data_IF_290088615510
#
_entry.id   IF_290088615510
#
_cell.length_a   1.000
_cell.length_b   1.000
_cell.length_c   1.000
_cell.angle_alpha   90.00
_cell.angle_beta   90.00
_cell.angle_gamma   90.00
#
_symmetry.space_group_name_H-M   'P 1'
#
loop_
_entity.id
_entity.type
_entity.pdbx_description
1 polymer ?
#
# COMPACT_ATOMS: atom_id res chain seq x y z
N UNK A 1 20.79 -1.52 24.04
CA UNK A 1 20.38 -2.44 23.84
C UNK A 1 18.83 -2.85 23.12
N UNK A 2 17.93 -1.77 24.57
CA UNK A 2 16.39 -1.64 24.49
C UNK A 2 15.84 -1.43 23.11
N UNK A 3 16.74 0.20 22.65
CA UNK A 3 15.91 0.65 21.30
C UNK A 3 16.68 0.35 20.24
N UNK A 4 17.50 -0.74 19.83
CA UNK A 4 18.04 -0.98 18.79
C UNK A 4 17.03 -2.34 18.49
N UNK A 5 16.57 -2.97 20.00
CA UNK A 5 15.44 -4.31 19.70
C UNK A 5 13.65 -3.62 19.00
N UNK A 6 13.40 -2.25 19.98
CA UNK A 6 12.43 -1.64 19.75
C UNK A 6 12.62 -1.36 18.21
N UNK A 7 13.65 -0.75 17.76
CA UNK A 7 13.81 0.00 15.54
C UNK A 7 13.57 -0.94 15.07
N UNK A 8 14.14 -2.86 15.37
CA UNK A 8 14.09 -3.86 14.80
C UNK A 8 12.66 -4.49 14.54
N UNK A 9 11.82 -3.88 15.70
CA UNK A 9 10.41 -4.26 15.93
C UNK A 9 9.49 -3.15 14.97
N UNK A 10 9.61 -1.99 15.24
CA UNK A 10 9.45 -1.04 14.33
C UNK A 10 9.54 -1.69 12.79
N UNK A 11 10.48 -1.23 12.26
CA UNK A 11 10.83 -1.99 11.37
C UNK A 11 10.60 -3.20 10.41
N UNK A 12 10.34 -4.27 11.45
CA UNK A 12 9.38 -5.43 11.02
C UNK A 12 7.83 -4.67 10.80
N UNK A 13 7.46 -4.60 11.58
CA UNK A 13 6.43 -3.90 11.39
C UNK A 13 5.76 -3.48 10.38
N UNK A 14 6.45 -1.75 9.77
CA UNK A 14 6.64 -1.58 8.60
C UNK A 14 6.80 -2.28 7.43
N UNK A 15 7.50 -2.77 7.31
CA UNK A 15 7.98 -3.99 6.32
C UNK A 15 6.40 -4.78 6.21
N UNK A 16 5.65 -5.41 7.05
CA UNK A 16 4.89 -6.09 7.07
C UNK A 16 3.29 -5.20 6.36
N UNK A 17 3.43 -4.20 6.81
CA UNK A 17 2.31 -3.32 6.43
C UNK A 17 2.52 -2.91 4.78
N UNK A 18 4.09 -2.30 4.08
CA UNK A 18 4.26 -2.54 2.89
C UNK A 18 4.21 -3.66 2.29
N UNK A 19 4.70 -4.97 2.65
CA UNK A 19 4.12 -5.61 1.83
C UNK A 19 3.01 -6.31 1.43
N UNK A 20 2.17 -5.91 2.42
CA UNK A 20 0.36 -6.20 2.62
C UNK A 20 -0.42 -5.07 1.73
N UNK A 21 0.77 -3.43 1.88
CA UNK A 21 -0.42 -3.04 0.78
C UNK A 21 0.09 -2.93 -0.51
N UNK A 22 1.42 -3.61 -0.66
CA UNK A 22 1.83 -4.46 -2.27
C UNK A 22 0.93 -5.31 -2.69
N UNK A 23 0.31 -6.17 -1.93
CA UNK A 23 -0.20 -7.26 -2.30
C UNK A 23 -2.08 -6.92 -2.19
N UNK A 24 -2.52 -6.03 -1.53
CA UNK A 24 -3.67 -5.44 -1.85
C UNK A 24 -3.60 -4.84 -3.15
N UNK A 25 -2.50 -4.12 -3.72
CA UNK A 25 -2.90 -3.13 -4.70
C UNK A 25 -2.79 -4.34 -5.91
N UNK A 26 -1.80 -5.22 -5.62
CA UNK A 26 -1.61 -6.33 -6.79
C UNK A 26 -3.35 -6.87 -6.90
N UNK A 27 -4.21 -7.20 -5.81
CA UNK A 27 -5.26 -7.79 -5.88
C UNK A 27 -6.44 -6.59 -6.77
N UNK A 28 -5.74 -5.70 -6.61
CA UNK A 28 -6.94 -4.52 -7.23
C UNK A 28 -6.43 -4.49 -8.44
N UNK A 29 -5.23 -4.69 -8.92
CA UNK A 29 -5.00 -4.90 -10.32
C UNK A 29 -5.44 -6.16 -11.18
N UNK A 30 -5.81 -7.40 -10.36
CA UNK A 30 -6.14 -8.77 -10.74
C UNK A 30 -7.65 -8.19 -11.20
N UNK A 31 -8.51 -7.99 -10.24
CA UNK A 31 -9.80 -8.11 -10.05
C UNK A 31 -10.73 -6.54 -10.34
N UNK A 32 -10.16 -5.02 -10.27
CA UNK A 32 -10.60 -4.26 -10.44
C UNK A 32 -10.16 -3.48 -11.88
N UNK A 33 -8.96 -4.02 -12.28
CA UNK A 33 -7.70 -3.39 -13.16
C UNK A 33 -9.25 -3.05 -14.53
N UNK A 34 -10.18 -3.76 -15.29
CA UNK A 34 -10.94 -3.77 -16.00
C UNK A 34 -11.69 -2.16 -16.35
N UNK A 35 -11.41 -1.86 -14.80
CA UNK A 35 -12.28 0.00 -14.90
C UNK A 35 -11.37 0.98 -14.61
N UNK A 36 -10.02 0.12 -14.82
CA UNK A 36 -9.01 1.50 -14.67
C UNK A 36 -8.12 1.51 -15.76
N UNK A 37 -7.62 3.33 -15.98
CA UNK A 37 -6.96 3.04 -17.83
C UNK A 37 -5.83 2.34 -17.46
N UNK A 38 -5.31 1.83 -18.71
CA UNK A 38 -4.22 1.09 -19.33
C UNK A 38 -3.32 1.64 -18.47
N UNK A 39 -2.71 3.08 -18.46
CA UNK A 39 -1.61 3.94 -18.11
C UNK A 39 -1.65 4.20 -16.80
N UNK A 40 -2.84 3.86 -16.00
CA UNK A 40 -3.07 3.87 -14.52
C UNK A 40 -2.35 2.23 -14.07
N UNK A 41 -2.65 1.56 -14.56
CA UNK A 41 -2.46 0.28 -14.68
C UNK A 41 -0.75 0.13 -14.66
N UNK A 42 -0.29 0.36 -15.75
CA UNK A 42 1.18 0.60 -16.20
C UNK A 42 2.16 1.07 -15.18
N UNK A 43 1.39 2.47 -14.58
CA UNK A 43 2.12 2.99 -13.69
C UNK A 43 2.41 2.10 -12.52
N UNK A 44 1.28 1.93 -11.80
CA UNK A 44 0.60 1.26 -10.39
C UNK A 44 1.91 0.13 -10.79
N UNK A 45 1.66 -0.70 -11.57
CA UNK A 45 2.45 -2.24 -11.87
C UNK A 45 4.04 -2.22 -11.99
N UNK A 46 4.59 -1.11 -12.31
CA UNK A 46 6.20 -0.27 -12.37
C UNK A 46 6.46 0.11 -10.65
N UNK A 47 5.74 0.97 -10.34
CA UNK A 47 5.82 1.09 -8.91
C UNK A 47 5.91 0.08 -7.96
N UNK A 48 4.71 -1.09 -8.04
CA UNK A 48 4.45 -1.86 -7.26
C UNK A 48 5.80 -3.46 -7.32
N UNK A 49 5.81 -3.13 -8.60
CA UNK A 49 7.55 -3.77 -9.24
C UNK A 49 8.89 -3.38 -8.63
N UNK A 50 9.20 -2.48 -8.55
CA UNK A 50 10.00 -1.28 -7.71
C UNK A 50 9.67 -1.68 -6.14
N UNK A 51 8.52 -1.74 -6.17
CA UNK A 51 9.02 -1.62 -4.48
C UNK A 51 9.07 -2.67 -3.67
N UNK A 52 8.57 -4.17 -5.07
CA UNK A 52 9.02 -5.06 -4.59
C UNK A 52 10.61 -5.84 -4.44
N UNK A 53 11.41 -5.11 -5.83
CA UNK A 53 12.78 -5.13 -5.72
C UNK A 53 13.55 -4.52 -4.57
N UNK A 54 12.68 -3.28 -4.31
CA UNK A 54 13.35 -2.53 -3.15
C UNK A 54 12.93 -3.23 -2.01
N UNK A 55 12.08 -4.23 -1.64
CA UNK A 55 11.96 -4.61 -0.20
C UNK A 55 13.13 -5.85 -0.23
N UNK A 56 13.17 -6.46 -1.29
CA UNK A 56 14.42 -7.68 -1.26
C UNK A 56 15.55 -6.92 -0.92
N UNK A 57 15.90 -5.73 -1.78
CA UNK A 57 17.33 -5.85 -1.40
C UNK A 57 17.48 -4.78 -0.12
N UNK A 58 16.20 -4.41 0.72
CA UNK A 58 16.39 -3.78 1.99
C UNK A 58 15.69 -4.73 3.00
N UNK A 59 16.10 -6.00 2.54
CA UNK A 59 15.46 -7.09 3.46
C UNK A 59 15.71 -6.69 4.90
N UNK A 60 16.82 -6.81 5.52
CA UNK A 60 17.74 -6.52 6.45
C UNK A 60 17.52 -5.23 7.20
N UNK A 61 16.86 -3.92 6.19
CA UNK A 61 17.27 -2.88 6.83
C UNK A 61 15.99 -2.69 8.25
N UNK A 62 16.34 -2.07 9.41
CA UNK A 62 16.22 -2.14 10.39
C UNK A 62 15.38 -0.67 10.69
N UNK A 63 15.36 0.68 9.43
CA UNK A 63 14.96 1.73 9.62
C UNK A 63 13.47 1.79 9.35
N UNK A 64 12.40 2.07 10.99
CA UNK A 64 11.54 2.01 10.18
C UNK A 64 10.64 3.09 9.00
N UNK A 65 11.04 4.35 9.61
CA UNK A 65 10.97 5.59 8.49
C UNK A 65 11.27 5.21 7.59
N UNK A 66 11.83 4.62 6.83
CA UNK A 66 12.73 4.14 5.24
C UNK A 66 10.74 3.44 4.74
N UNK A 67 10.80 2.27 5.38
CA UNK A 67 9.65 1.55 5.07
C UNK A 67 8.08 2.39 4.60
N UNK A 68 7.96 3.25 5.64
CA UNK A 68 6.99 4.20 5.96
C UNK A 68 6.83 5.17 5.00
N UNK A 69 7.95 5.54 4.97
CA UNK A 69 8.17 6.91 3.41
C UNK A 69 7.89 6.02 2.08
N UNK A 70 8.11 4.86 1.92
CA UNK A 70 7.68 4.02 0.57
C UNK A 70 6.71 3.69 0.65
N UNK A 71 5.82 3.54 1.79
CA UNK A 71 4.59 3.44 1.73
C UNK A 71 3.62 4.44 1.40
N UNK A 72 3.76 5.58 1.92
CA UNK A 72 3.59 6.75 1.67
C UNK A 72 3.25 7.23 -0.28
N UNK A 73 4.76 6.85 -1.07
CA UNK A 73 4.93 7.00 -1.94
C UNK A 73 3.75 6.36 -3.16
N UNK A 74 3.97 5.09 -2.31
CA UNK A 74 2.55 4.15 -2.72
C UNK A 74 0.88 4.76 -2.92
N UNK A 75 1.22 5.20 -1.51
CA UNK A 75 -0.51 5.67 -1.41
C UNK A 75 -0.72 7.12 -2.14
N UNK A 76 0.15 8.51 -2.19
CA UNK A 76 0.42 9.43 -3.32
C UNK A 76 -0.18 8.75 -4.15
N UNK A 77 0.42 7.40 -5.02
CA UNK A 77 0.50 7.13 -6.28
C UNK A 77 -1.71 6.46 -6.36
N UNK A 78 -1.62 5.68 -5.82
CA UNK A 78 -2.98 4.83 -5.68
C UNK A 78 -3.97 5.52 -5.36
N UNK A 79 -3.90 6.16 -4.44
CA UNK A 79 -5.08 7.07 -3.86
C UNK A 79 -5.49 7.72 -4.76
N UNK A 80 -5.07 8.70 -5.92
CA UNK A 80 -5.89 9.22 -6.99
C UNK A 80 -6.38 8.55 -7.90
N UNK A 81 -6.00 7.21 -7.79
CA UNK A 81 -6.54 6.02 -8.76
C UNK A 81 -7.35 5.64 -8.47
N UNK A 82 -7.52 5.13 -6.93
CA UNK A 82 -8.97 4.21 -6.62
C UNK A 82 -9.73 5.25 -6.52
N UNK A 83 -10.06 6.47 -6.03
CA UNK A 83 -11.10 7.35 -5.96
C UNK A 83 -11.26 7.63 -7.57
N UNK A 84 -10.77 7.93 -8.44
CA UNK A 84 -11.09 7.60 -9.93
C UNK A 84 -12.22 6.34 -10.29
N UNK A 85 -11.76 4.91 -9.79
CA UNK A 85 -12.34 4.03 -10.44
C UNK A 85 -13.69 3.57 -9.27
N UNK A 86 -13.78 4.57 -8.19
CA UNK A 86 -14.81 4.20 -7.06
C UNK A 86 -15.86 5.02 -7.41
N UNK A 87 -15.56 6.36 -7.71
CA UNK A 87 -16.70 7.28 -8.82
C UNK A 87 -17.70 6.98 -9.56
N UNK A 88 -16.43 6.03 -10.46
CA UNK A 88 -17.30 5.11 -11.30
C UNK A 88 -18.10 3.91 -11.21
N UNK A 89 -18.49 3.73 -10.24
CA UNK A 89 -19.17 2.76 -9.83
C UNK A 89 -20.73 3.34 -9.04
N UNK A 90 -21.22 4.56 -9.27
CA UNK A 90 -22.38 5.06 -9.00
C UNK A 90 -23.62 5.39 -9.72
N UNK A 91 -23.02 4.62 -11.36
CA UNK A 91 -23.96 4.38 -12.13
C UNK A 91 -24.51 3.20 -12.99
N UNK A 92 -24.41 2.32 -12.18
CA UNK A 92 -24.43 1.03 -13.00
C UNK A 92 -24.61 -0.18 -11.93
N UNK A 93 -25.85 -0.70 -12.03
CA UNK A 93 -26.41 -1.47 -11.34
C UNK A 93 -26.06 -2.12 -9.95
N UNK A 94 -27.53 -2.35 -9.23
CA UNK A 94 -28.13 -3.05 -8.04
C UNK A 94 -27.59 -4.59 -7.85
N UNK A 95 -26.46 -4.90 -7.46
CA UNK A 95 -25.95 -6.23 -7.34
C UNK A 95 -24.64 -6.55 -6.56
N UNK A 96 -24.51 -6.46 -5.50
CA UNK A 96 -23.16 -7.08 -4.75
C UNK A 96 -22.14 -6.42 -4.74
N UNK A 97 -22.03 -5.51 -3.62
CA UNK A 97 -20.91 -4.81 -2.88
C UNK A 97 -20.26 -5.52 -2.63
N UNK A 98 -19.13 -5.71 -3.85
CA UNK A 98 -17.69 -6.28 -3.67
C UNK A 98 -17.30 -4.84 -3.15
N UNK A 99 -17.10 -3.91 -1.64
CA UNK A 99 -16.97 -2.68 -1.40
C UNK A 99 -14.95 -3.03 -2.10
N UNK A 100 -14.15 -2.43 -2.58
CA UNK A 100 -12.98 -2.27 -2.41
C UNK A 100 -12.85 -1.37 -1.13
N UNK A 101 -13.03 -1.75 -0.37
CA UNK A 101 -12.63 -1.07 0.85
C UNK A 101 -11.23 -1.00 1.18
N UNK A 102 -10.89 -0.01 0.89
CA UNK A 102 -9.27 0.18 1.36
C UNK A 102 -9.54 -0.22 2.54
N UNK A 103 -7.80 -0.80 2.88
CA UNK A 103 -7.39 -1.32 4.08
C UNK A 103 -7.43 -0.12 4.47
N UNK A 104 -7.99 0.18 5.40
CA UNK A 104 -7.50 1.58 6.66
C UNK A 104 -6.19 1.03 6.76
N UNK A 105 -4.98 1.49 6.35
CA UNK A 105 -3.63 0.90 6.84
C UNK A 105 -3.65 2.23 7.74
N UNK A 106 -3.98 1.89 9.30
CA UNK A 106 -3.77 2.52 10.25
C UNK A 106 -2.41 2.64 10.48
N UNK A 107 -2.01 3.89 9.91
CA UNK A 107 -0.61 4.85 10.43
C UNK A 107 -1.20 4.47 11.67
N UNK A 108 -0.83 3.64 12.60
CA UNK A 108 -0.29 3.63 14.16
C UNK A 108 0.52 4.61 13.86
N UNK A 109 -0.41 5.90 14.52
CA UNK A 109 0.30 6.98 14.91
C UNK A 109 1.47 6.78 16.06
N UNK A 110 2.68 6.33 15.88
CA UNK A 110 3.76 5.85 16.74
C UNK A 110 4.21 6.93 17.36
N UNK A 111 2.89 8.21 17.73
CA UNK A 111 3.34 9.30 18.85
C UNK A 111 2.25 9.48 19.49
N UNK A 112 3.38 9.55 21.09
CA UNK A 112 3.09 9.38 21.71
C UNK A 112 2.50 8.18 22.99
N UNK A 113 3.95 7.44 23.03
CA UNK A 113 3.69 6.43 24.41
C UNK A 113 4.91 7.26 25.36
N UNK A 114 4.76 8.26 26.06
CA UNK A 114 5.51 8.87 27.47
C UNK A 114 4.39 8.14 28.10
#
# INVERSE_FOLDING_TARGET
FKAEDEERKKASEAKNRLENYVHFIKEILRGGSKKMRIKDKRKIGVVIEQTTQWLEWNYLLAEATKFEEKIKELESIFEPIITRVDQRQEHDDAGSKASLTRPKVEIVDIVDLD
#
